data_IF_136228622445
#
_entry.id   IF_136228622445
#
_cell.length_a   1.000
_cell.length_b   1.000
_cell.length_c   1.000
_cell.angle_alpha   90.00
_cell.angle_beta   90.00
_cell.angle_gamma   90.00
#
_symmetry.space_group_name_H-M   'P 1'
#
loop_
_entity.id
_entity.type
_entity.pdbx_description
1 polymer ?
#
# COMPACT_ATOMS: atom_id res chain seq x y z
N UNK A 1 0.53 -23.74 -5.21
CA UNK A 1 1.62 -23.34 -5.77
C UNK A 1 1.01 -22.08 -7.39
N UNK A 2 0.56 -23.78 -8.46
CA UNK A 2 -0.24 -22.58 -9.59
C UNK A 2 -1.44 -21.88 -9.54
N UNK A 3 -2.43 -22.55 -8.42
CA UNK A 3 -3.71 -21.78 -8.53
C UNK A 3 -3.40 -20.37 -7.74
N UNK A 4 -2.51 -20.22 -6.69
CA UNK A 4 -2.48 -19.17 -5.89
C UNK A 4 -1.77 -18.63 -6.84
N UNK A 5 -0.29 -18.36 -7.46
CA UNK A 5 0.32 -17.67 -8.49
C UNK A 5 -0.92 -17.36 -9.44
N UNK A 6 -1.73 -18.21 -9.98
CA UNK A 6 -3.02 -17.70 -11.28
C UNK A 6 -3.69 -16.49 -10.44
N UNK A 7 -4.44 -16.32 -8.80
CA UNK A 7 -4.99 -16.14 -7.89
C UNK A 7 -4.25 -14.32 -8.08
N UNK A 8 -3.27 -14.38 -7.60
CA UNK A 8 -2.06 -13.07 -7.80
C UNK A 8 -1.97 -12.19 -8.57
N UNK A 9 -1.66 -13.07 -9.82
CA UNK A 9 -1.40 -12.69 -11.35
C UNK A 9 -3.02 -11.70 -11.63
N UNK A 10 -3.86 -12.17 -11.31
CA UNK A 10 -5.50 -11.88 -11.87
C UNK A 10 -5.69 -10.18 -10.27
N UNK A 11 -5.12 -10.81 -9.45
CA UNK A 11 -4.93 -9.38 -8.30
C UNK A 11 -4.38 -7.90 -8.99
N UNK A 12 -3.08 -8.40 -9.34
CA UNK A 12 -2.22 -7.44 -10.14
C UNK A 12 -3.44 -6.87 -11.34
N UNK A 13 -3.58 -7.52 -12.34
CA UNK A 13 -4.35 -6.75 -13.51
C UNK A 13 -5.42 -6.22 -13.38
N UNK A 14 -6.08 -6.77 -11.83
CA UNK A 14 -7.38 -5.98 -11.73
C UNK A 14 -6.67 -4.61 -10.86
N UNK A 15 -5.74 -4.56 -10.23
CA UNK A 15 -4.91 -2.79 -9.67
C UNK A 15 -4.79 -2.30 -10.58
N UNK A 16 -4.22 -2.88 -11.93
CA UNK A 16 -3.61 -1.73 -13.01
C UNK A 16 -4.96 -1.51 -13.48
N UNK A 17 -5.78 -2.12 -13.77
CA UNK A 17 -7.15 -1.28 -14.78
C UNK A 17 -8.08 -1.02 -13.50
N UNK A 18 -7.82 -1.01 -12.26
CA UNK A 18 -8.52 0.00 -11.37
C UNK A 18 -7.53 1.14 -11.68
N UNK A 19 -6.15 1.30 -11.35
CA UNK A 19 -5.26 2.76 -11.67
C UNK A 19 -5.56 3.84 -13.00
N UNK A 20 -5.60 2.60 -14.01
CA UNK A 20 -6.22 3.00 -15.12
C UNK A 20 -7.20 3.86 -15.19
N UNK A 21 -8.01 3.30 -15.20
CA UNK A 21 -9.38 3.93 -15.40
C UNK A 21 -10.82 3.71 -13.96
N UNK A 22 -9.85 4.08 -12.72
CA UNK A 22 -10.73 4.32 -11.38
C UNK A 22 -11.47 3.15 -11.36
N UNK A 23 -11.85 3.07 -10.24
CA UNK A 23 -12.98 2.02 -9.49
C UNK A 23 -14.52 1.81 -10.77
N UNK A 24 -14.66 2.40 -10.88
CA UNK A 24 -16.17 2.01 -12.09
C UNK A 24 -15.66 2.17 -13.43
N UNK A 25 -14.81 0.89 -13.76
CA UNK A 25 -14.81 0.84 -14.61
C UNK A 25 -15.14 -0.49 -15.77
N UNK A 26 -15.56 0.51 -17.10
CA UNK A 26 -16.86 0.05 -17.94
C UNK A 26 -16.26 -1.81 -18.30
N UNK A 27 -17.52 -2.61 -18.79
CA UNK A 27 -17.73 -4.02 -19.39
C UNK A 27 -16.40 -4.20 -20.03
N UNK A 28 -16.20 -3.07 -21.04
CA UNK A 28 -15.28 -3.07 -22.27
C UNK A 28 -14.00 -3.45 -21.61
N UNK A 29 -13.69 -2.40 -20.75
CA UNK A 29 -12.66 -2.03 -19.83
C UNK A 29 -12.09 -3.41 -18.76
N UNK A 30 -12.73 -3.75 -18.21
CA UNK A 30 -13.29 -5.05 -17.75
C UNK A 30 -12.48 -6.44 -18.72
N UNK A 31 -12.94 -6.74 -20.14
CA UNK A 31 -12.74 -7.48 -21.06
C UNK A 31 -11.23 -7.68 -21.37
N UNK A 32 -10.46 -6.37 -21.02
CA UNK A 32 -9.17 -6.39 -21.43
C UNK A 32 -8.04 -7.16 -20.15
N UNK A 33 -8.83 -7.58 -19.26
CA UNK A 33 -8.24 -8.28 -18.02
C UNK A 33 -7.62 -9.18 -18.92
N UNK A 34 -8.37 -10.35 -19.12
CA UNK A 34 -7.76 -11.56 -19.79
C UNK A 34 -6.22 -11.57 -20.94
N UNK A 35 -6.50 -10.43 -21.46
CA UNK A 35 -5.62 -10.10 -21.90
C UNK A 35 -3.93 -9.16 -21.33
N UNK A 36 -4.52 -8.88 -20.34
CA UNK A 36 -3.84 -8.22 -19.89
C UNK A 36 -2.74 -9.54 -18.27
N UNK A 37 -3.65 -10.02 -18.18
CA UNK A 37 -3.03 -11.78 -17.51
C UNK A 37 -2.12 -12.09 -18.19
N UNK A 38 -2.41 -12.43 -19.47
CA UNK A 38 -1.65 -13.32 -20.77
C UNK A 38 -0.59 -12.36 -20.23
N UNK A 39 -0.19 -11.09 -21.02
CA UNK A 39 0.87 -10.16 -21.16
C UNK A 39 1.62 -10.16 -20.19
N UNK A 40 1.42 -10.13 -18.99
CA UNK A 40 1.95 -10.25 -17.41
C UNK A 40 2.68 -11.43 -17.49
N UNK A 41 1.82 -12.64 -17.46
CA UNK A 41 2.59 -13.73 -17.26
C UNK A 41 3.69 -14.18 -18.51
N UNK A 42 3.78 -13.54 -19.47
CA UNK A 42 4.39 -13.48 -20.85
C UNK A 42 5.79 -12.58 -20.20
N UNK A 43 5.81 -11.38 -19.67
CA UNK A 43 6.72 -10.27 -19.88
C UNK A 43 7.55 -9.89 -18.62
N UNK A 44 7.18 -10.75 -17.43
CA UNK A 44 7.65 -11.11 -16.25
C UNK A 44 8.05 -12.64 -15.57
N UNK A 45 9.41 -13.02 -15.12
CA UNK A 45 9.78 -14.19 -13.96
C UNK A 45 8.64 -13.68 -12.97
N UNK A 46 7.98 -14.91 -12.95
CA UNK A 46 6.58 -15.07 -12.14
C UNK A 46 7.02 -14.42 -10.58
N UNK A 47 8.12 -14.93 -10.06
CA UNK A 47 8.90 -14.22 -9.00
C UNK A 47 8.83 -12.70 -9.29
N UNK A 48 9.23 -12.10 -9.99
CA UNK A 48 9.10 -10.70 -10.12
C UNK A 48 7.59 -9.98 -10.08
N UNK A 49 6.49 -10.46 -10.42
CA UNK A 49 5.51 -10.16 -10.14
C UNK A 49 4.95 -10.62 -8.81
N UNK A 50 5.23 -11.54 -8.05
CA UNK A 50 5.07 -11.52 -6.52
C UNK A 50 5.57 -10.52 -5.83
N UNK A 51 6.89 -10.28 -6.16
CA UNK A 51 7.60 -9.26 -5.39
C UNK A 51 6.98 -7.88 -5.43
N UNK A 52 6.38 -7.36 -6.87
CA UNK A 52 5.80 -6.48 -6.99
C UNK A 52 4.56 -5.85 -6.49
N UNK A 53 3.64 -7.24 -6.40
CA UNK A 53 2.48 -7.14 -5.50
C UNK A 53 2.65 -6.85 -4.32
N UNK A 54 3.69 -7.67 -3.34
CA UNK A 54 4.32 -7.54 -2.19
C UNK A 54 4.58 -6.19 -1.97
N UNK A 55 5.12 -5.73 -2.69
CA UNK A 55 5.74 -3.85 -2.62
C UNK A 55 4.36 -3.04 -2.93
N UNK A 56 3.61 -3.31 -3.74
CA UNK A 56 2.53 -2.75 -3.67
C UNK A 56 1.67 -2.50 -2.73
N UNK A 57 1.52 -3.73 -2.01
CA UNK A 57 0.61 -3.52 -0.97
C UNK A 57 1.54 -2.99 0.10
N UNK A 58 2.58 -3.39 0.36
CA UNK A 58 3.51 -2.25 1.52
C UNK A 58 3.24 -0.78 1.13
N UNK A 59 3.57 -0.59 -0.21
CA UNK A 59 3.34 1.09 -0.30
C UNK A 59 1.48 1.23 0.06
N UNK A 60 0.58 0.53 -0.62
CA UNK A 60 -0.68 0.96 -0.07
C UNK A 60 -1.02 1.44 1.51
N UNK A 61 -0.11 0.29 2.41
CA UNK A 61 -0.10 0.46 3.97
C UNK A 61 -0.09 1.36 4.55
N UNK A 62 1.54 1.91 3.56
CA UNK A 62 2.12 3.07 4.09
C UNK A 62 1.31 4.23 3.54
N UNK A 63 0.92 4.22 2.67
CA UNK A 63 0.21 5.77 2.27
C UNK A 63 -1.21 5.48 3.16
N UNK A 64 -1.69 4.62 3.27
CA UNK A 64 -2.74 4.49 4.54
C UNK A 64 -2.32 5.27 5.91
N UNK A 65 -1.27 5.11 6.23
CA UNK A 65 -0.79 5.32 7.80
C UNK A 65 -0.23 6.81 7.80
N UNK A 66 -0.06 7.44 6.17
CA UNK A 66 0.84 8.59 6.34
C UNK A 66 -0.62 9.75 6.05
N UNK A 67 -1.64 9.21 4.94
CA UNK A 67 -3.06 9.87 5.09
C UNK A 67 -3.71 9.72 6.68
N UNK A 68 -3.60 8.92 7.34
CA UNK A 68 -4.06 8.91 8.96
C UNK A 68 -3.58 9.72 9.65
N UNK A 69 -2.04 10.15 9.65
CA UNK A 69 -1.06 11.14 10.68
C UNK A 69 -1.68 12.39 10.23
N UNK A 70 -1.94 12.32 8.63
CA UNK A 70 -2.14 14.07 7.91
C UNK A 70 -3.13 14.46 8.91
N UNK A 71 -4.24 13.40 8.80
CA UNK A 71 -5.89 13.89 8.99
C UNK A 71 -5.64 13.62 10.79
N UNK A 72 -5.38 13.20 11.57
CA UNK A 72 -5.41 12.93 13.01
C UNK A 72 -4.34 13.93 13.72
N UNK A 73 -3.07 14.27 12.55
CA UNK A 73 -2.09 15.13 13.60
C UNK A 73 -2.93 16.57 13.71
N UNK A 74 -3.44 17.41 14.93
CA UNK A 74 -3.77 18.09 14.83
C UNK A 74 -2.70 19.41 14.65
N UNK A 75 -3.02 20.03 14.18
CA UNK A 75 -2.19 21.13 13.82
C UNK A 75 -0.68 22.24 14.51
N UNK A 76 -0.65 21.54 15.90
CA UNK A 76 -0.18 22.41 17.07
C UNK A 76 1.53 21.62 16.99
N UNK A 77 1.33 20.16 16.11
CA UNK A 77 2.84 19.85 16.07
C UNK A 77 3.47 19.71 14.65
N UNK A 78 4.38 20.05 13.71
CA UNK A 78 5.28 19.61 12.63
C UNK A 78 5.85 18.15 12.84
N UNK A 79 4.80 17.86 12.83
CA UNK A 79 5.34 15.89 12.77
C UNK A 79 6.34 15.54 12.07
N UNK A 80 7.35 16.39 11.00
CA UNK A 80 8.25 16.77 10.07
C UNK A 80 9.46 17.49 10.28
N UNK A 81 9.13 18.46 11.12
CA UNK A 81 10.16 19.43 11.28
C UNK A 81 11.04 19.66 12.43
N UNK A 82 10.72 19.27 13.50
CA UNK A 82 11.81 18.81 15.09
C UNK A 82 11.66 17.72 15.36
N UNK A 83 12.51 16.90 15.45
CA UNK A 83 13.22 15.97 16.51
C UNK A 83 13.84 16.94 17.35
N UNK A 84 13.03 16.41 18.86
CA UNK A 84 13.78 17.18 20.06
C UNK A 84 14.96 17.11 20.41
N UNK A 85 15.85 18.29 20.75
CA UNK A 85 17.58 17.77 20.90
C UNK A 85 17.99 17.04 21.40
N UNK A 86 16.85 16.33 22.44
CA UNK A 86 16.96 15.15 23.33
C UNK A 86 17.23 13.77 22.72
N UNK A 87 16.12 13.71 21.74
CA UNK A 87 15.93 12.50 20.95
C UNK A 87 16.86 12.69 19.26
N UNK A 88 17.63 13.44 19.80
CA UNK A 88 18.79 13.33 18.37
C UNK A 88 19.94 11.92 18.70
N UNK A 89 20.13 11.42 17.77
CA UNK A 89 20.55 10.39 17.06
C UNK A 89 19.66 8.97 17.80
N UNK A 90 18.17 9.37 18.40
CA UNK A 90 16.96 8.09 18.60
C UNK A 90 16.50 7.58 16.86
N UNK A 91 17.15 6.57 16.98
CA UNK A 91 16.36 5.70 15.37
C UNK A 91 15.59 5.30 15.96
N UNK A 92 13.89 5.54 15.81
CA UNK A 92 13.02 4.29 15.77
C UNK A 92 13.41 3.75 15.01
N UNK A 93 12.92 2.01 14.76
CA UNK A 93 13.05 0.74 14.12
C UNK A 93 11.66 1.43 13.21
N UNK A 94 11.85 1.37 12.02
CA UNK A 94 10.46 1.52 11.40
C UNK A 94 9.13 0.69 11.36
N UNK A 95 9.70 -0.73 11.79
CA UNK A 95 8.83 -1.51 12.54
C UNK A 95 8.16 -1.30 13.45
N UNK A 96 8.68 -0.67 14.36
CA UNK A 96 8.13 -0.32 16.04
C UNK A 96 7.37 1.37 15.86
N UNK A 97 7.28 2.08 14.34
CA UNK A 97 6.51 3.18 14.24
C UNK A 97 5.14 2.30 13.69
N UNK A 98 5.56 1.79 12.79
CA UNK A 98 4.41 1.51 12.18
C UNK A 98 3.33 0.75 12.42
N UNK A 99 3.76 -0.13 13.98
CA UNK A 99 3.69 -1.30 14.85
C UNK A 99 2.57 0.02 15.60
N UNK A 100 2.97 1.54 16.44
CA UNK A 100 2.60 2.05 16.86
C UNK A 100 1.32 2.78 15.99
N UNK A 101 1.86 3.24 14.69
CA UNK A 101 0.40 3.91 14.03
C UNK A 101 -0.39 2.70 13.88
N UNK A 102 -0.23 1.31 13.71
CA UNK A 102 -1.59 0.40 13.02
C UNK A 102 -2.65 0.08 14.32
N UNK A 103 -1.84 0.26 15.40
CA UNK A 103 -2.40 -0.06 16.67
C UNK A 103 -3.13 1.55 17.30
N UNK A 104 -2.63 2.48 16.73
CA UNK A 104 -3.39 3.52 17.25
C UNK A 104 -4.45 3.95 16.40
N UNK A 105 -4.46 4.02 15.08
CA UNK A 105 -5.91 3.26 13.73
C UNK A 105 -6.55 2.46 14.71
N UNK A 106 -6.33 0.99 14.83
CA UNK A 106 -7.12 0.15 14.97
C UNK A 106 -8.03 0.57 16.69
N UNK A 107 -7.43 1.16 17.53
CA UNK A 107 -7.99 2.16 18.86
C UNK A 107 -8.85 3.24 18.72
N UNK A 108 -8.72 3.89 17.30
CA UNK A 108 -9.83 4.61 17.00
C UNK A 108 -8.87 6.55 16.64
N UNK A 109 -7.90 6.41 17.35
CA UNK A 109 -7.39 7.36 17.28
C UNK A 109 -7.12 7.90 18.98
N UNK A 110 -5.98 7.58 19.91
CA UNK A 110 -6.02 8.18 21.33
C UNK A 110 -6.99 9.51 21.53
N UNK A 111 -7.94 9.97 21.59
CA UNK A 111 -8.42 10.90 21.97
C UNK A 111 -9.06 11.90 20.81
N UNK A 112 -10.47 11.94 20.54
CA UNK A 112 -11.48 12.64 21.91
C UNK A 112 -12.75 13.37 20.83
#
# INVERSE_FOLDING_TARGET
MIAEKQQRLRELAMVMLRDAHGEDFTAEQAALLPAQIEEYRRLTEPQEILSLLEENGRLHANSARYLWLRDKSENAHPFYLSTPIWMTGVRFRQSDVDRSIDTAMAEGGANG
#
